data_IF_669269207396
#
_entry.id   IF_669269207396
#
_cell.length_a   1.000
_cell.length_b   1.000
_cell.length_c   1.000
_cell.angle_alpha   90.00
_cell.angle_beta   90.00
_cell.angle_gamma   90.00
#
_symmetry.space_group_name_H-M   'P 1'
#
loop_
_entity.id
_entity.type
_entity.pdbx_description
1 polymer ?
#
# COMPACT_ATOMS: atom_id res chain seq x y z
N UNK A 1 11.60 -3.78 27.42
CA UNK A 1 10.26 -4.18 26.30
C UNK A 1 9.43 -2.84 26.64
N UNK A 2 9.61 -2.38 25.15
CA UNK A 2 8.92 -0.49 24.66
C UNK A 2 7.32 -0.97 25.30
N UNK A 3 6.59 0.19 25.81
CA UNK A 3 5.01 0.13 26.12
C UNK A 3 4.56 0.23 24.57
N UNK A 4 4.96 0.56 23.55
CA UNK A 4 5.28 0.35 21.95
C UNK A 4 4.49 -0.66 21.92
N UNK A 5 5.27 -2.19 22.19
CA UNK A 5 5.16 -2.96 21.95
C UNK A 5 4.14 -4.01 22.53
N UNK A 6 3.80 -3.40 24.07
CA UNK A 6 3.04 -4.20 24.68
C UNK A 6 2.04 -4.27 24.12
N UNK A 7 1.22 -2.53 23.55
CA UNK A 7 0.34 -1.86 23.12
C UNK A 7 -0.16 -2.69 21.56
N UNK A 8 0.75 -3.28 20.77
CA UNK A 8 0.69 -4.01 19.67
C UNK A 8 -0.11 -5.37 19.84
N UNK A 9 0.73 -6.23 20.78
CA UNK A 9 0.42 -7.59 20.99
C UNK A 9 -1.25 -7.54 21.27
N UNK A 10 -1.97 -6.39 21.93
CA UNK A 10 -3.27 -6.27 21.95
C UNK A 10 -3.99 -6.03 20.76
N UNK A 11 -3.82 -5.69 19.68
CA UNK A 11 -4.93 -5.40 18.39
C UNK A 11 -4.61 -6.38 17.79
N UNK A 12 -5.82 -6.12 16.98
CA UNK A 12 -6.36 -7.03 15.64
C UNK A 12 -5.06 -7.44 14.69
N UNK A 13 -4.55 -8.54 14.68
CA UNK A 13 -4.10 -8.97 13.37
C UNK A 13 -4.58 -9.13 12.09
N UNK A 14 -4.77 -8.08 10.90
CA UNK A 14 -5.12 -7.94 9.75
C UNK A 14 -4.55 -8.61 8.39
N UNK A 15 -2.97 -8.87 8.57
CA UNK A 15 -2.25 -9.36 7.48
C UNK A 15 -1.42 -10.42 8.32
N UNK A 16 -1.40 -11.62 8.21
CA UNK A 16 -0.39 -12.23 8.79
C UNK A 16 0.55 -13.65 7.76
N UNK A 17 2.10 -13.62 7.13
CA UNK A 17 2.82 -14.01 6.55
C UNK A 17 3.99 -15.06 7.60
N UNK A 18 4.10 -16.15 7.65
CA UNK A 18 5.04 -17.17 7.82
C UNK A 18 5.68 -17.72 7.23
N UNK A 19 6.46 -17.86 7.00
CA UNK A 19 7.78 -18.47 6.38
C UNK A 19 7.76 -18.25 4.77
N UNK A 20 7.85 -17.60 4.55
CA UNK A 20 7.37 -16.46 2.96
C UNK A 20 8.18 -16.74 1.98
N UNK A 21 8.35 -17.94 0.95
CA UNK A 21 9.30 -18.05 -0.06
C UNK A 21 9.51 -17.72 -1.30
N UNK A 22 9.83 -17.07 -2.21
CA UNK A 22 9.80 -16.22 -3.64
C UNK A 22 10.77 -16.33 -4.27
N UNK A 23 10.85 -17.29 -5.39
CA UNK A 23 11.93 -17.23 -6.43
C UNK A 23 11.32 -17.35 -7.92
N UNK A 24 12.37 -16.84 -8.08
CA UNK A 24 11.69 -16.78 -10.00
C UNK A 24 13.13 -17.40 -10.86
N UNK A 25 12.85 -18.69 -11.66
CA UNK A 25 14.31 -19.45 -12.02
C UNK A 25 15.07 -19.71 -10.80
N UNK A 26 16.32 -19.12 -11.22
CA UNK A 26 17.88 -19.13 -10.49
C UNK A 26 17.76 -18.32 -8.90
N UNK A 27 17.01 -17.14 -9.22
CA UNK A 27 16.85 -15.92 -8.16
C UNK A 27 16.12 -16.38 -7.07
N UNK A 28 16.48 -16.14 -5.56
CA UNK A 28 15.70 -16.35 -4.55
C UNK A 28 15.31 -14.61 -4.23
N UNK A 29 13.80 -14.34 -4.70
CA UNK A 29 13.55 -12.91 -4.63
C UNK A 29 12.86 -12.69 -2.95
N UNK A 30 12.40 -13.81 -2.52
CA UNK A 30 11.94 -13.54 -0.95
C UNK A 30 12.28 -14.99 -0.33
N UNK A 31 12.86 -14.79 1.07
CA UNK A 31 13.77 -15.74 1.64
C UNK A 31 12.87 -16.40 2.89
N UNK A 32 11.67 -16.70 3.78
CA UNK A 32 11.79 -16.49 4.57
C UNK A 32 11.34 -15.56 5.43
N UNK A 33 10.15 -14.98 4.76
CA UNK A 33 9.43 -13.63 5.00
C UNK A 33 8.37 -13.51 6.21
N UNK A 34 8.69 -13.25 7.60
CA UNK A 34 8.02 -13.39 8.64
C UNK A 34 7.55 -12.00 8.87
N UNK A 35 5.91 -11.91 8.97
CA UNK A 35 5.36 -10.45 9.34
C UNK A 35 3.85 -10.65 9.83
N UNK A 36 3.53 -9.26 10.74
CA UNK A 36 1.93 -9.13 10.97
C UNK A 36 1.75 -7.61 10.45
N UNK A 37 0.72 -7.33 9.92
CA UNK A 37 0.11 -6.43 10.13
C UNK A 37 -0.68 -5.85 11.06
N UNK A 38 -1.03 -4.96 11.93
CA UNK A 38 -2.22 -4.41 12.59
C UNK A 38 -3.25 -4.04 12.27
N UNK A 39 -4.24 -3.84 13.03
CA UNK A 39 -5.68 -2.96 12.55
C UNK A 39 -5.15 -1.67 13.24
N UNK A 40 -5.19 -0.80 12.18
CA UNK A 40 -4.78 0.85 12.09
C UNK A 40 -3.72 1.46 12.01
N UNK A 41 -2.64 0.37 11.53
CA UNK A 41 -1.20 0.44 11.62
C UNK A 41 -0.82 0.69 10.16
N UNK A 42 0.15 1.79 9.86
CA UNK A 42 0.96 1.80 8.55
C UNK A 42 2.06 1.33 8.40
N UNK A 43 2.36 0.50 7.84
CA UNK A 43 3.18 -0.52 7.49
C UNK A 43 4.34 0.00 6.75
N UNK A 44 5.57 0.86 6.73
CA UNK A 44 6.70 0.75 5.43
C UNK A 44 7.35 -0.52 5.27
N UNK A 45 7.38 -0.99 4.00
CA UNK A 45 8.59 -1.78 3.53
C UNK A 45 9.42 -1.21 2.47
N UNK A 46 10.41 -1.18 3.17
CA UNK A 46 11.60 0.20 2.78
C UNK A 46 12.58 -0.97 2.27
N UNK A 47 13.37 -0.09 1.23
CA UNK A 47 14.79 -1.04 0.31
C UNK A 47 14.94 -0.47 -1.27
N UNK A 48 15.95 -1.04 -1.62
CA UNK A 48 16.41 -0.69 -3.15
C UNK A 48 14.80 -1.36 -3.84
N UNK A 49 15.26 -0.60 -5.40
CA UNK A 49 14.75 -1.14 -6.55
C UNK A 49 15.06 -2.66 -6.56
N UNK A 50 14.02 -3.60 -7.07
CA UNK A 50 14.61 -4.93 -7.14
C UNK A 50 14.58 -5.84 -5.86
N UNK A 51 14.51 -5.09 -4.32
CA UNK A 51 14.73 -6.06 -3.13
C UNK A 51 13.30 -7.08 -3.49
N UNK A 52 12.55 -7.50 -4.26
CA UNK A 52 10.90 -8.21 -3.78
C UNK A 52 9.82 -7.22 -3.48
N UNK A 53 9.90 -6.43 -2.80
CA UNK A 53 8.93 -5.30 -2.23
C UNK A 53 7.62 -5.76 -3.54
N UNK A 54 7.39 -5.13 -4.47
CA UNK A 54 6.41 -5.52 -5.04
C UNK A 54 5.98 -7.38 -5.29
N UNK A 55 6.81 -8.05 -5.60
CA UNK A 55 6.79 -9.18 -5.26
C UNK A 55 5.85 -9.12 -4.04
N UNK A 56 6.52 -9.32 -3.08
CA UNK A 56 5.57 -9.34 -1.65
C UNK A 56 4.54 -8.97 -1.94
N UNK A 57 3.94 -7.40 -2.12
CA UNK A 57 2.62 -6.72 -2.13
C UNK A 57 1.20 -7.93 -3.18
N UNK A 58 2.30 -8.14 -4.17
CA UNK A 58 1.77 -9.24 -5.28
C UNK A 58 0.89 -10.47 -4.68
N UNK A 59 2.07 -10.87 -3.93
CA UNK A 59 1.72 -12.33 -3.14
C UNK A 59 0.32 -12.34 -1.63
N UNK A 60 0.51 -11.02 -1.11
CA UNK A 60 -0.36 -10.43 -0.20
C UNK A 60 -1.86 -10.14 -1.07
N UNK A 61 -1.88 -9.68 -2.10
CA UNK A 61 -3.00 -9.77 -2.94
C UNK A 61 -3.83 -11.01 -3.90
N UNK A 62 -2.62 -12.19 -3.27
CA UNK A 62 -3.10 -12.91 -4.70
C UNK A 62 -2.83 -13.04 -5.61
N UNK A 63 -2.04 -12.20 -6.39
CA UNK A 63 -1.70 -11.98 -7.48
C UNK A 63 -0.69 -12.77 -7.74
N UNK A 64 -0.02 -12.57 -7.13
CA UNK A 64 1.08 -14.03 -7.37
C UNK A 64 0.85 -15.20 -6.09
N UNK A 65 1.54 -16.24 -6.45
CA UNK A 65 1.28 -17.69 -5.55
C UNK A 65 2.96 -17.68 -4.85
N UNK A 66 3.03 -17.57 -3.82
CA UNK A 66 4.36 -18.13 -2.74
C UNK A 66 4.81 -19.02 -3.37
N UNK A 67 6.22 -19.78 -3.44
CA UNK A 67 6.61 -21.08 -3.55
C UNK A 67 6.34 -22.04 -2.22
N UNK A 68 6.36 -21.08 -0.64
CA UNK A 68 6.31 -21.74 0.46
C UNK A 68 6.08 -20.75 1.26
N UNK A 69 5.35 -21.24 2.75
CA UNK A 69 4.71 -20.17 3.97
C UNK A 69 3.51 -19.82 2.96
N UNK A 70 2.71 -19.43 4.27
CA UNK A 70 1.50 -18.38 4.25
C UNK A 70 1.05 -17.53 4.46
N UNK A 71 0.22 -17.01 3.82
CA UNK A 71 -0.60 -15.41 3.75
C UNK A 71 -1.50 -15.73 3.95
N UNK A 72 -2.01 -15.12 5.72
CA UNK A 72 -3.40 -14.72 6.15
C UNK A 72 -3.98 -13.24 5.91
N UNK A 73 -4.83 -12.90 5.42
CA UNK A 73 -5.64 -11.82 4.73
C UNK A 73 -7.11 -11.55 5.68
N UNK A 74 -6.91 -10.73 6.58
CA UNK A 74 -8.52 -10.85 7.44
C UNK A 74 -8.91 -12.36 7.36
N UNK A 75 -7.78 -12.63 8.19
CA UNK A 75 -8.54 -13.50 8.97
C UNK A 75 -8.34 -15.54 7.96
N UNK A 76 -8.52 -15.37 6.16
CA UNK A 76 -8.00 -16.19 5.45
C UNK A 76 -6.85 -16.60 4.43
N UNK A 77 -6.56 -17.54 4.41
CA UNK A 77 -5.38 -18.22 3.70
C UNK A 77 -5.92 -17.49 2.52
N UNK A 78 -4.55 -16.84 1.88
CA UNK A 78 -5.28 -16.16 1.01
C UNK A 78 -4.93 -17.30 -0.86
N UNK A 79 -3.76 -18.10 -0.57
CA UNK A 79 -3.55 -19.28 -1.49
C UNK A 79 -4.83 -20.49 -1.17
N UNK A 80 -5.36 -20.31 -0.51
CA UNK A 80 -6.62 -21.52 -0.23
C UNK A 80 -7.71 -21.20 -0.90
N UNK A 81 -7.94 -20.23 -0.83
CA UNK A 81 -9.38 -19.31 -1.24
C UNK A 81 -9.87 -19.89 -3.33
N UNK A 82 -10.79 -20.54 -3.29
CA UNK A 82 -11.28 -20.44 -4.61
C UNK A 82 -11.24 -19.31 -5.29
N UNK A 83 -11.40 -18.95 -6.40
CA UNK A 83 -12.05 -17.85 -7.06
C UNK A 83 -12.63 -16.86 -6.80
N UNK A 84 -14.09 -17.16 -6.22
CA UNK A 84 -14.91 -16.45 -5.70
C UNK A 84 -14.68 -15.49 -4.68
N UNK A 85 -14.56 -16.68 -3.04
CA UNK A 85 -13.70 -15.98 -2.12
C UNK A 85 -12.64 -15.14 -2.35
N UNK A 86 -11.92 -15.42 -3.47
CA UNK A 86 -10.24 -14.40 -3.74
C UNK A 86 -11.45 -13.07 -4.31
N UNK A 87 -12.16 -13.69 -4.79
CA UNK A 87 -12.58 -12.14 -5.36
C UNK A 87 -13.47 -10.89 -4.26
N UNK A 88 -14.00 -11.72 -3.28
CA UNK A 88 -14.63 -11.01 -2.36
C UNK A 88 -13.91 -10.75 -1.22
N UNK A 89 -12.63 -11.64 -0.89
CA UNK A 89 -11.32 -10.46 -0.04
C UNK A 89 -11.09 -9.92 -1.00
N UNK A 90 -10.64 -9.44 -1.85
CA UNK A 90 -10.09 -8.57 -2.66
C UNK A 90 -10.84 -7.07 -3.00
N UNK A 91 -12.51 -7.11 -3.04
CA UNK A 91 -13.08 -6.01 -2.56
C UNK A 91 -13.04 -5.12 -1.19
N UNK A 92 -12.17 -6.60 -0.52
CA UNK A 92 -11.99 -5.58 1.14
C UNK A 92 -10.65 -5.02 1.27
N UNK A 93 -9.76 -5.24 0.26
CA UNK A 93 -8.25 -4.49 -0.01
C UNK A 93 -8.33 -3.47 -1.34
N UNK A 94 -7.77 -2.04 -0.94
CA UNK A 94 -7.28 -1.36 -1.56
C UNK A 94 -5.44 -1.49 -2.56
N UNK A 95 -5.80 -1.20 -3.59
CA UNK A 95 -4.33 -1.57 -4.40
C UNK A 95 -3.67 0.07 -5.32
N UNK A 96 -2.91 0.13 -4.91
CA UNK A 96 -2.52 1.51 -5.63
C UNK A 96 -1.22 1.34 -5.81
N UNK A 97 -1.29 1.25 -7.51
CA UNK A 97 -0.30 1.13 -8.48
C UNK A 97 0.64 2.11 -8.77
N UNK A 98 2.34 1.66 -9.02
CA UNK A 98 2.52 2.86 -9.18
C UNK A 98 3.00 3.88 -10.05
N UNK A 99 2.09 3.65 -11.31
CA UNK A 99 1.62 4.83 -12.18
C UNK A 99 -0.06 4.68 -12.10
N UNK A 100 -0.19 4.84 -11.42
CA UNK A 100 -1.94 4.60 -10.69
C UNK A 100 -3.01 4.67 -11.62
N UNK A 101 -2.53 3.52 -12.31
CA UNK A 101 -3.47 2.35 -13.29
C UNK A 101 -4.89 2.67 -13.77
N UNK A 102 -4.76 4.64 -13.72
CA UNK A 102 -6.39 5.30 -14.49
C UNK A 102 -6.72 4.98 -15.84
N UNK A 103 -8.06 4.20 -16.10
CA UNK A 103 -8.59 3.73 -17.26
C UNK A 103 -8.41 5.26 -18.40
N UNK A 104 -7.34 5.48 -18.85
CA UNK A 104 -7.06 6.63 -20.10
C UNK A 104 -8.65 7.03 -20.62
N UNK A 105 -9.67 6.12 -21.20
CA UNK A 105 -10.41 6.43 -21.99
C UNK A 105 -11.73 6.66 -20.90
N UNK A 106 -11.21 6.89 -19.77
CA UNK A 106 -12.79 7.08 -18.97
C UNK A 106 -12.47 8.46 -18.20
N UNK A 107 -13.23 9.68 -17.58
CA UNK A 107 -13.40 10.58 -17.07
C UNK A 107 -12.72 10.31 -16.31
N UNK A 108 -12.42 10.93 -14.46
CA UNK A 108 -12.09 10.89 -13.51
C UNK A 108 -13.11 10.10 -12.26
N UNK A 109 -14.92 10.73 -12.40
CA UNK A 109 -15.94 10.14 -12.21
C UNK A 109 -16.09 8.61 -12.99
N UNK A 110 -15.61 8.49 -14.32
CA UNK A 110 -16.27 7.12 -14.64
C UNK A 110 -14.79 6.13 -14.03
N UNK A 111 -13.66 6.22 -13.69
CA UNK A 111 -12.54 5.83 -13.19
C UNK A 111 -13.12 5.82 -11.45
N UNK A 112 -13.34 6.53 -10.80
CA UNK A 112 -14.52 6.21 -9.21
C UNK A 112 -15.78 6.03 -9.41
N UNK A 113 -16.39 5.56 -10.66
CA UNK A 113 -17.64 4.49 -10.67
C UNK A 113 -17.30 3.06 -11.29
N UNK A 114 -16.40 3.10 -11.76
CA UNK A 114 -16.41 1.96 -12.37
C UNK A 114 -16.28 0.57 -11.34
N UNK A 115 -15.58 0.79 -10.22
CA UNK A 115 -15.41 0.22 -9.36
C UNK A 115 -16.59 -0.28 -8.11
N UNK A 116 -17.47 0.64 -8.18
CA UNK A 116 -18.69 0.52 -7.44
C UNK A 116 -19.77 0.05 -8.91
N UNK A 117 -20.01 0.47 -10.07
CA UNK A 117 -20.91 -0.29 -10.60
C UNK A 117 -20.44 -1.85 -10.83
N UNK A 118 -19.88 -2.31 -10.84
CA UNK A 118 -19.08 -3.98 -11.78
C UNK A 118 -19.39 -4.45 -9.96
N UNK A 119 -19.11 -4.12 -9.16
CA UNK A 119 -18.87 -4.87 -7.94
C UNK A 119 -20.22 -4.47 -6.47
N UNK A 120 -21.26 -3.67 -7.28
CA UNK A 120 -22.42 -3.32 -5.93
C UNK A 120 -24.01 -2.68 -7.12
N UNK A 121 -23.98 -3.58 -7.72
CA UNK A 121 -24.98 -3.70 -8.89
C UNK A 121 -26.08 -3.04 -8.60
N UNK A 122 -26.52 -2.90 -7.07
CA UNK A 122 -27.42 -2.55 -6.52
C UNK A 122 -27.52 -1.08 -5.76
N UNK A 123 -26.41 -0.53 -6.25
CA UNK A 123 -26.26 0.88 -5.77
C UNK A 123 -27.06 1.96 -6.72
N UNK A 124 -27.97 2.69 -5.87
CA UNK A 124 -28.80 3.91 -6.86
C UNK A 124 -27.40 5.00 -7.75
N UNK A 125 -27.49 5.42 -8.78
CA UNK A 125 -26.94 6.56 -8.80
C UNK A 125 -26.43 7.38 -8.31
N UNK A 126 -27.75 8.24 -7.58
CA UNK A 126 -27.57 9.36 -5.99
C UNK A 126 -26.46 8.60 -4.98
N UNK A 127 -26.20 7.37 -4.69
CA UNK A 127 -25.69 6.91 -3.61
C UNK A 127 -24.03 7.21 -4.26
N UNK A 128 -24.10 6.24 -5.88
CA UNK A 128 -22.51 6.70 -6.80
C UNK A 128 -22.04 7.71 -6.53
N UNK A 129 -22.78 9.22 -6.89
CA UNK A 129 -22.51 10.09 -6.99
C UNK A 129 -22.21 10.56 -6.02
N UNK A 130 -22.23 10.48 -4.33
CA UNK A 130 -22.71 10.81 -3.06
C UNK A 130 -20.66 10.17 -2.98
N UNK A 131 -20.58 8.87 -3.07
CA UNK A 131 -19.49 8.39 -3.27
C UNK A 131 -18.39 8.61 -3.54
N UNK A 132 -18.55 9.48 -5.31
CA UNK A 132 -17.35 10.23 -5.83
C UNK A 132 -17.31 11.20 -5.28
N UNK A 133 -18.38 12.10 -5.20
CA UNK A 133 -17.99 12.80 -4.13
C UNK A 133 -17.18 13.27 -2.77
N UNK A 134 -17.66 12.41 -2.08
CA UNK A 134 -17.18 12.33 -1.17
C UNK A 134 -14.97 12.27 -0.89
N UNK A 135 -15.06 10.94 -2.09
CA UNK A 135 -13.63 10.69 -2.18
C UNK A 135 -13.01 11.85 -2.83
N UNK A 136 -13.54 12.48 -3.60
CA UNK A 136 -12.90 13.94 -4.72
C UNK A 136 -12.51 14.90 -3.77
N UNK A 137 -13.79 15.05 -2.35
CA UNK A 137 -13.50 16.52 -1.41
C UNK A 137 -12.31 15.65 -0.48
N UNK A 138 -12.43 14.07 -0.39
CA UNK A 138 -11.23 13.44 0.01
C UNK A 138 -9.81 13.62 -0.10
N UNK A 139 -9.46 14.03 -1.47
CA UNK A 139 -8.67 13.88 -2.51
C UNK A 139 -8.14 15.74 -2.76
N UNK A 140 -8.83 16.32 -2.26
CA UNK A 140 -8.69 17.60 -2.54
C UNK A 140 -9.13 17.84 -3.54
N UNK A 141 -10.01 17.24 -5.07
CA UNK A 141 -9.95 17.54 -6.53
C UNK A 141 -11.61 17.46 -6.35
N UNK A 142 -12.41 17.98 -5.65
CA UNK A 142 -13.69 18.26 -6.21
C UNK A 142 -14.22 18.60 -7.53
N UNK A 143 -13.34 19.74 -7.82
CA UNK A 143 -13.38 20.31 -9.64
C UNK A 143 -13.09 19.06 -10.77
N UNK A 144 -12.89 17.98 -10.17
CA UNK A 144 -11.70 17.09 -10.90
C UNK A 144 -12.60 16.14 -11.68
N UNK A 145 -14.17 16.20 -11.59
CA UNK A 145 -14.52 14.92 -12.01
C UNK A 145 -15.17 14.86 -13.50
N UNK A 146 -14.92 15.75 -14.31
CA UNK A 146 -14.97 15.32 -15.53
C UNK A 146 -14.32 15.72 -16.26
N UNK A 147 -12.95 15.59 -15.72
CA UNK A 147 -11.16 15.96 -16.31
C UNK A 147 -10.91 14.39 -16.46
N UNK A 148 -10.55 14.04 -18.30
CA UNK A 148 -9.60 13.10 -18.25
C UNK A 148 -8.15 13.23 -17.80
N UNK A 149 -7.82 11.81 -17.64
CA UNK A 149 -6.46 11.70 -16.87
C UNK A 149 -5.23 12.14 -17.64
N UNK A 150 -5.43 12.24 -19.16
CA UNK A 150 -4.63 12.97 -19.73
C UNK A 150 -4.21 15.05 -19.36
N UNK A 151 -5.65 15.23 -19.04
CA UNK A 151 -5.67 16.17 -18.35
C UNK A 151 -4.86 17.00 -16.90
N UNK A 152 -4.54 15.81 -15.97
CA UNK A 152 -4.17 15.70 -15.06
C UNK A 152 -2.85 15.65 -14.74
N UNK A 153 -2.25 16.52 -13.99
CA UNK A 153 -0.95 16.56 -13.30
C UNK A 153 -0.39 14.98 -12.65
N UNK A 154 0.77 15.17 -12.45
CA UNK A 154 0.98 13.29 -11.88
C UNK A 154 0.91 13.36 -10.70
N UNK A 155 0.81 14.62 -10.06
CA UNK A 155 0.52 14.57 -8.41
C UNK A 155 -1.42 14.27 -8.63
N UNK A 156 -1.58 15.29 -9.26
CA UNK A 156 -3.34 14.50 -9.56
C UNK A 156 -3.85 13.02 -9.71
N UNK A 157 -3.08 12.84 -10.98
CA UNK A 157 -3.45 11.32 -10.78
C UNK A 157 -2.99 10.40 -10.06
N UNK A 158 -1.92 10.66 -8.82
CA UNK A 158 -1.98 9.82 -8.00
C UNK A 158 -2.80 10.39 -6.96
N UNK A 159 -3.52 11.09 -6.36
CA UNK A 159 -4.54 11.47 -5.86
C UNK A 159 -5.33 10.91 -6.33
N UNK A 160 -6.00 10.93 -7.73
CA UNK A 160 -7.20 10.63 -8.23
C UNK A 160 -7.37 8.96 -8.12
N UNK A 161 -5.84 7.92 -7.95
CA UNK A 161 -5.53 6.90 -7.75
C UNK A 161 -5.98 6.46 -6.23
N UNK A 162 -5.40 7.29 -5.03
CA UNK A 162 -5.78 6.81 -3.99
C UNK A 162 -7.17 6.88 -3.99
N UNK A 163 -8.06 7.71 -4.61
CA UNK A 163 -9.44 8.08 -4.65
C UNK A 163 -10.38 6.95 -4.45
N UNK A 164 -9.87 6.47 -5.73
CA UNK A 164 -10.29 5.13 -6.36
C UNK A 164 -9.52 3.70 -5.57
N UNK A 165 -8.86 4.03 -5.06
CA UNK A 165 -8.59 3.06 -4.09
C UNK A 165 -9.55 2.73 -2.82
N UNK A 166 -9.87 4.29 -2.48
CA UNK A 166 -10.66 4.12 -1.13
C UNK A 166 -12.44 4.15 -1.41
N UNK A 167 -12.70 4.05 -2.17
CA UNK A 167 -14.54 4.40 -3.36
C UNK A 167 -15.02 2.99 -2.60
N UNK A 168 -14.02 2.26 -2.41
CA UNK A 168 -14.61 0.46 -2.29
C UNK A 168 -15.06 0.64 -0.56
N UNK A 169 -14.27 1.16 0.26
CA UNK A 169 -14.33 1.50 1.29
C UNK A 169 -13.39 -0.05 1.92
N UNK A 170 -12.49 0.30 1.35
CA UNK A 170 -11.37 -1.36 1.85
C UNK A 170 -10.88 -1.39 3.18
N UNK A 171 -10.68 -2.44 4.07
CA UNK A 171 -10.17 -2.25 5.54
C UNK A 171 -8.38 -2.19 5.80
N UNK A 172 -7.72 -2.78 4.45
CA UNK A 172 -6.46 -2.92 4.09
C UNK A 172 -6.35 -2.14 2.93
N UNK A 173 -5.16 -1.90 2.32
CA UNK A 173 -4.46 -1.04 1.58
C UNK A 173 -3.02 -0.85 1.28
N UNK A 174 -2.76 -1.38 0.22
CA UNK A 174 -1.34 -1.76 -0.33
C UNK A 174 -1.32 -0.67 -1.03
N UNK A 175 -0.13 0.25 -0.77
CA UNK A 175 0.59 1.08 -1.47
C UNK A 175 1.86 0.77 -2.40
N UNK A 176 2.08 0.96 -3.41
CA UNK A 176 3.21 0.87 -5.21
C UNK A 176 3.98 1.70 -4.89
N UNK A 177 5.16 2.46 -4.24
CA UNK A 177 5.68 3.14 -4.42
C UNK A 177 4.95 4.90 -4.65
N UNK A 178 4.02 4.81 -3.57
CA UNK A 178 3.01 6.00 -3.69
C UNK A 178 3.37 7.59 -4.41
N UNK A 179 4.89 8.00 -4.00
CA UNK A 179 5.63 9.25 -4.38
C UNK A 179 6.47 9.23 -5.40
N UNK A 180 6.83 7.30 -6.41
CA UNK A 180 7.78 7.73 -7.40
C UNK A 180 7.33 8.80 -8.93
N UNK A 181 8.14 9.53 -9.18
CA UNK A 181 8.04 10.13 -10.22
C UNK A 181 7.49 11.51 -9.73
N UNK A 182 7.59 11.80 -8.33
CA UNK A 182 7.00 13.29 -8.19
C UNK A 182 8.23 14.35 -7.67
N UNK A 183 8.23 15.46 -7.92
CA UNK A 183 8.74 16.33 -7.09
C UNK A 183 8.58 16.29 -5.51
N UNK A 184 9.75 16.65 -4.48
CA UNK A 184 9.77 16.88 -3.28
C UNK A 184 7.94 17.40 -2.59
N UNK A 185 8.09 18.62 -3.52
CA UNK A 185 6.90 19.12 -2.60
C UNK A 185 5.03 18.08 -3.24
N UNK A 186 4.79 18.00 -3.88
CA UNK A 186 4.11 17.07 -4.22
C UNK A 186 4.42 15.57 -3.50
N UNK A 187 5.25 15.01 -3.28
CA UNK A 187 5.56 14.19 -2.40
C UNK A 187 5.45 14.35 -1.15
N UNK A 188 5.29 14.92 -0.80
CA UNK A 188 5.05 15.49 0.80
C UNK A 188 3.43 15.57 0.66
N UNK A 189 2.91 16.33 -0.18
CA UNK A 189 1.57 16.55 -0.04
C UNK A 189 0.77 14.62 -0.25
N UNK A 190 1.53 13.88 -1.09
CA UNK A 190 0.97 12.36 -0.98
C UNK A 190 0.72 11.93 0.31
N UNK A 191 2.14 11.66 0.91
CA UNK A 191 2.36 11.61 1.89
C UNK A 191 1.66 11.66 2.97
N UNK A 192 1.12 12.91 3.35
CA UNK A 192 0.07 13.61 3.67
C UNK A 192 -1.16 12.89 3.60
N UNK A 193 -1.59 12.97 2.51
CA UNK A 193 -2.84 12.48 1.84
C UNK A 193 -3.15 11.03 2.69
N UNK A 194 -1.50 9.54 2.59
CA UNK A 194 -1.83 8.62 2.80
C UNK A 194 -2.21 8.69 4.78
N UNK A 195 -1.80 9.71 5.21
CA UNK A 195 -1.95 9.55 6.50
C UNK A 195 -3.21 10.24 6.76
N UNK A 196 -3.77 11.10 5.91
CA UNK A 196 -5.70 11.65 6.44
C UNK A 196 -6.09 10.47 5.89
N UNK A 197 -5.99 9.66 5.21
CA UNK A 197 -7.06 8.69 4.31
C UNK A 197 -6.89 7.47 5.40
N UNK A 198 -5.45 7.17 6.09
CA UNK A 198 -5.32 6.20 7.09
C UNK A 198 -6.33 6.20 8.44
N UNK A 199 -6.50 7.63 8.87
CA UNK A 199 -7.73 8.39 9.95
C UNK A 199 -9.01 8.36 9.52
N UNK A 200 -9.17 9.14 8.70
CA UNK A 200 -9.96 9.38 8.15
C UNK A 200 -11.07 7.64 8.10
N UNK A 201 -10.44 7.14 7.25
CA UNK A 201 -11.16 5.40 6.55
C UNK A 201 -10.85 4.40 7.97
N UNK A 202 -10.15 3.99 8.49
CA UNK A 202 -9.23 3.75 10.10
C UNK A 202 -8.79 2.46 9.08
N UNK A 203 -7.96 2.83 7.92
CA UNK A 203 -7.69 1.26 7.26
C UNK A 203 -6.29 1.46 8.18
N UNK A 204 -5.87 0.06 7.32
CA UNK A 204 -4.32 -0.40 7.90
C UNK A 204 -3.82 -1.02 6.32
N UNK A 205 -2.72 -0.41 6.35
CA UNK A 205 -1.13 0.05 5.04
C UNK A 205 -0.17 -0.55 5.34
N UNK A 206 0.63 -1.34 4.23
CA UNK A 206 1.67 -1.60 3.57
C UNK A 206 2.05 -0.50 2.62
N UNK A 207 2.70 0.08 2.73
CA UNK A 207 3.42 0.89 1.53
C UNK A 207 4.97 0.73 1.28
N UNK A 208 4.96 0.25 0.16
CA UNK A 208 6.18 -0.54 -0.27
C UNK A 208 7.01 0.82 -1.33
N UNK A 209 8.50 1.17 -0.47
CA UNK A 209 9.11 2.28 -0.97
C UNK A 209 10.06 2.40 -1.27
N UNK A 210 11.37 3.23 -1.42
CA UNK A 210 12.54 2.93 -1.60
C UNK A 210 12.86 4.69 -1.07
N UNK A 211 12.11 5.80 -0.45
CA UNK A 211 12.10 6.76 -0.62
C UNK A 211 11.93 6.97 1.06
N UNK A 212 12.90 7.70 1.76
CA UNK A 212 13.19 7.79 3.15
C UNK A 212 12.33 8.60 3.43
N UNK A 213 11.85 9.72 2.89
CA UNK A 213 10.73 10.76 3.63
C UNK A 213 9.20 10.27 3.49
N UNK A 214 9.27 9.66 2.36
CA UNK A 214 7.94 8.83 2.62
C UNK A 214 7.40 7.74 3.78
N UNK A 215 8.82 7.18 3.76
CA UNK A 215 8.74 5.94 4.68
C UNK A 215 8.63 6.72 6.50
N UNK A 216 9.76 7.75 6.46
CA UNK A 216 9.57 8.48 7.50
C UNK A 216 8.16 9.00 7.91
N UNK A 217 7.59 9.67 7.13
CA UNK A 217 6.21 10.38 7.48
C UNK A 217 4.97 9.72 7.32
N UNK A 218 5.18 8.43 6.86
CA UNK A 218 3.98 7.50 6.77
C UNK A 218 3.88 6.30 7.65
N UNK A 219 5.16 5.97 7.85
CA UNK A 219 5.11 4.63 8.81
C UNK A 219 4.91 4.62 10.20
N UNK A 220 4.29 3.96 10.70
CA UNK A 220 4.32 3.71 12.14
C UNK A 220 5.45 2.54 12.36
N UNK A 221 5.59 1.97 11.60
CA UNK A 221 6.67 0.95 11.70
C UNK A 221 7.40 0.72 10.30
N UNK A 222 8.67 0.79 9.96
CA UNK A 222 9.20 0.54 9.28
C UNK A 222 9.91 -1.03 9.41
N UNK A 223 9.95 -1.68 8.18
CA UNK A 223 10.39 -3.34 7.78
C UNK A 223 11.69 -3.34 6.63
N UNK A 224 12.78 -2.88 6.89
CA UNK A 224 14.10 -2.81 5.75
C UNK A 224 14.31 -4.50 4.96
N UNK A 225 13.78 -4.13 4.17
CA UNK A 225 14.03 -5.57 2.86
C UNK A 225 15.23 -5.32 2.03
N UNK A 226 16.36 -6.65 2.57
CA UNK A 226 17.73 -6.50 1.78
C UNK A 226 17.90 -7.52 1.85
N UNK A 227 18.25 -8.31 0.37
CA UNK A 227 18.65 -9.27 -0.31
C UNK A 227 17.66 -10.44 0.22
N UNK A 228 16.03 -9.79 -0.25
CA UNK A 228 15.16 -11.15 -0.10
C UNK A 228 14.45 -10.83 1.43
N UNK A 229 15.21 -10.05 2.54
CA UNK A 229 14.85 -10.52 3.79
C UNK A 229 14.63 -9.52 4.61
N UNK A 230 13.74 -9.50 5.81
CA UNK A 230 13.66 -8.43 6.70
C UNK A 230 15.19 -8.44 7.93
N UNK A 231 15.57 -7.82 7.49
CA UNK A 231 16.98 -7.36 8.02
C UNK A 231 16.84 -6.85 9.58
N UNK A 232 16.12 -5.58 9.64
CA UNK A 232 16.02 -4.62 10.32
C UNK A 232 14.36 -4.08 11.20
N UNK A 233 13.69 -4.06 12.16
CA UNK A 233 11.99 -3.69 12.19
C UNK A 233 12.38 -2.63 13.72
N UNK A 234 11.48 -1.90 13.38
CA UNK A 234 11.55 -0.74 14.07
C UNK A 234 10.72 0.62 13.76
N UNK A 235 10.80 2.00 14.54
CA UNK A 235 10.34 3.02 13.99
C UNK A 235 11.44 3.57 13.22
N UNK A 236 11.74 4.80 12.20
CA UNK A 236 12.45 5.51 11.47
C UNK A 236 14.08 5.01 12.16
N UNK A 237 13.76 5.58 13.31
CA UNK A 237 15.24 6.16 14.25
C UNK A 237 15.52 4.50 15.03
N UNK A 238 15.15 3.47 14.85
CA UNK A 238 15.25 2.50 15.45
C UNK A 238 15.90 1.59 14.21
N UNK A 239 15.34 1.33 13.41
CA UNK A 239 15.51 1.06 12.20
C UNK A 239 17.01 1.22 11.60
N UNK A 240 17.50 2.71 11.54
CA UNK A 240 19.11 3.55 10.99
C UNK A 240 19.56 3.94 12.03
N UNK A 241 19.40 3.88 13.53
CA UNK A 241 19.98 3.32 14.42
C UNK A 241 20.95 1.60 14.38
N UNK A 242 21.88 1.47 13.71
CA UNK A 242 22.50 0.17 13.48
C UNK A 242 24.00 0.37 12.65
N UNK A 243 24.73 -0.79 12.76
CA UNK A 243 26.16 -0.51 12.58
C UNK A 243 26.04 -1.43 11.16
N UNK A 244 25.04 -2.00 11.11
CA UNK A 244 25.12 -3.04 9.54
C UNK A 244 25.21 -1.52 8.26
N UNK A 245 26.38 -1.90 7.82
CA UNK A 245 26.97 -1.40 6.89
C UNK A 245 25.90 -1.23 5.33
N UNK A 246 24.89 -2.19 5.25
CA UNK A 246 23.81 -2.17 4.40
C UNK A 246 22.35 -1.41 4.33
N UNK A 247 22.28 -1.31 5.85
CA UNK A 247 21.62 0.03 6.42
C UNK A 247 22.15 1.13 5.95
N UNK A 248 23.10 1.68 6.61
CA UNK A 248 23.96 2.98 6.54
C UNK A 248 23.77 3.24 4.83
N UNK A 249 24.91 2.14 4.47
CA UNK A 249 24.80 2.87 2.69
C UNK A 249 23.73 2.85 2.15
N UNK A 250 22.92 2.32 2.54
CA UNK A 250 20.83 2.98 1.71
C UNK A 250 20.77 4.14 2.45
N UNK A 251 20.96 4.74 3.33
CA UNK A 251 20.75 6.11 4.59
C UNK A 251 21.36 6.62 3.63
N UNK A 252 22.96 7.01 3.76
CA UNK A 252 23.83 7.97 2.73
C UNK A 252 23.11 8.09 1.29
N UNK A 253 23.21 6.88 1.01
CA UNK A 253 22.77 7.34 -0.70
C UNK A 253 21.56 7.62 -1.14
N UNK A 254 20.29 7.77 0.24
CA UNK A 254 19.11 8.86 -0.02
C UNK A 254 19.49 10.11 0.46
N UNK A 255 20.65 10.42 1.36
CA UNK A 255 20.88 11.94 1.43
C UNK A 255 21.91 12.66 1.22
N UNK A 256 22.98 11.99 0.51
CA UNK A 256 23.83 12.82 -0.36
C UNK A 256 23.54 12.96 -1.79
N UNK A 257 22.29 12.66 -2.14
CA UNK A 257 21.74 13.24 -3.72
C UNK A 257 20.98 14.31 -3.32
#
# INVERSE_FOLDING_TARGET
>A
MNDAQTNRDKKEVVISIKGLYKSFEDNDVLKGIDFELHKGENVVVLGRSGSGKSVLIKIISGLMKPDKGTVQLLGKDVHKLNKKELIELRLKIGFLFQHSALYDSMTVRENLEFPLKRNKRDLSQEKIDEAVKDVLDAVGLSDAADQMPAELSGGQKKRIGIARTIIMKPEVILYDEPTAGLDPLTSYEINDLINEVQKKFKTSSIIITHDLVCAKKTGDRILMLIDGNFIREGDFEEVFDTDDKRVKGFYDYNFTQ
#
